data_IF_145015746104
#
_entry.id   IF_145015746104
#
_cell.length_a   1.000
_cell.length_b   1.000
_cell.length_c   1.000
_cell.angle_alpha   90.00
_cell.angle_beta   90.00
_cell.angle_gamma   90.00
#
_symmetry.space_group_name_H-M   'P 1'
#
loop_
_entity.id
_entity.type
_entity.pdbx_description
1 polymer ?
#
# COMPACT_ATOMS: atom_id res chain seq x y z
N UNK A 1 -6.16 -3.95 4.57
CA UNK A 1 -5.62 -3.35 2.89
C UNK A 1 -4.49 -3.76 3.63
N UNK A 2 -3.31 -4.24 3.69
CA UNK A 2 -2.02 -3.85 3.89
C UNK A 2 -1.19 -3.18 2.82
N UNK A 3 -0.20 -2.43 3.26
CA UNK A 3 0.84 -1.12 2.07
C UNK A 3 1.91 -2.35 2.21
N UNK A 4 2.28 -2.60 1.14
CA UNK A 4 3.50 -3.14 0.34
C UNK A 4 4.75 -2.42 -0.14
N UNK A 5 5.84 -2.13 0.66
CA UNK A 5 6.82 -1.55 0.10
C UNK A 5 7.88 -1.72 0.09
N UNK A 6 9.39 -1.10 -0.54
CA UNK A 6 10.35 -1.50 -0.09
C UNK A 6 10.73 -0.06 0.27
N UNK A 7 11.39 0.32 1.22
CA UNK A 7 12.12 1.15 2.05
C UNK A 7 11.92 2.64 1.09
N UNK A 8 11.65 3.38 1.96
CA UNK A 8 11.95 4.83 0.49
C UNK A 8 10.83 5.28 -0.59
N UNK A 9 10.09 3.94 -0.73
CA UNK A 9 9.25 3.84 -2.14
C UNK A 9 8.01 4.46 -1.44
N UNK A 10 7.49 5.32 -0.33
CA UNK A 10 7.30 6.45 -0.04
C UNK A 10 5.87 5.98 0.40
N UNK A 11 5.90 4.48 1.15
CA UNK A 11 4.34 3.94 1.84
C UNK A 11 3.97 4.56 2.92
N UNK A 12 5.22 5.18 4.21
CA UNK A 12 4.50 6.25 5.26
C UNK A 12 4.13 7.36 4.59
N UNK A 13 4.73 8.13 3.55
CA UNK A 13 3.72 9.14 3.04
C UNK A 13 2.48 9.38 2.30
N UNK A 14 2.39 7.77 1.25
CA UNK A 14 0.57 7.47 1.29
C UNK A 14 -0.19 7.13 2.23
N UNK A 15 0.58 6.48 3.47
CA UNK A 15 -0.27 6.44 4.38
C UNK A 15 -0.81 7.88 4.97
N UNK A 16 0.27 8.98 5.07
CA UNK A 16 -0.16 10.23 6.26
C UNK A 16 -0.92 10.78 4.58
N UNK A 17 -1.08 10.75 3.60
CA UNK A 17 -2.10 11.16 2.73
C UNK A 17 -3.07 10.89 2.62
N UNK A 18 -3.62 9.48 2.67
CA UNK A 18 -4.53 9.06 2.96
C UNK A 18 -5.48 9.76 4.06
N UNK A 19 -4.60 9.24 5.25
CA UNK A 19 -5.37 9.92 6.51
C UNK A 19 -5.68 11.42 6.70
N UNK A 20 -4.77 11.94 5.65
CA UNK A 20 -4.85 13.86 5.60
C UNK A 20 -6.52 13.98 4.66
N UNK A 21 -6.87 13.13 3.70
CA UNK A 21 -7.34 13.06 2.52
C UNK A 21 -8.82 12.82 3.00
N UNK A 22 -8.95 12.25 3.88
CA UNK A 22 -10.05 11.14 5.19
C UNK A 22 -10.70 12.37 5.93
N UNK A 23 -10.24 12.98 6.19
CA UNK A 23 -9.94 13.64 7.42
C UNK A 23 -10.12 12.67 8.50
N UNK A 24 -9.31 11.78 8.72
CA UNK A 24 -9.18 11.45 9.98
C UNK A 24 -8.64 12.04 11.45
N UNK A 25 -7.96 13.39 10.84
CA UNK A 25 -7.37 13.58 11.75
C UNK A 25 -8.71 15.07 11.81
N UNK A 26 -9.12 15.56 13.30
CA UNK A 26 -9.22 16.57 13.60
C UNK A 26 -8.40 17.73 13.68
N UNK A 27 -9.45 18.93 12.71
CA UNK A 27 -8.47 19.98 12.09
C UNK A 27 -7.44 20.93 12.80
N UNK A 28 -7.69 20.43 14.02
CA UNK A 28 -6.74 21.31 15.05
C UNK A 28 -5.45 20.44 15.46
N UNK A 29 -5.53 19.12 15.14
CA UNK A 29 -4.27 18.33 15.53
C UNK A 29 -3.30 18.68 14.61
N UNK A 30 -2.14 19.26 15.26
CA UNK A 30 -1.12 19.24 14.25
C UNK A 30 -0.22 18.17 13.88
N UNK A 31 -0.42 17.89 12.84
CA UNK A 31 -0.19 16.67 12.01
C UNK A 31 1.20 16.55 12.15
N UNK A 32 2.02 15.62 12.82
CA UNK A 32 3.47 15.38 12.63
C UNK A 32 3.68 14.62 11.21
N UNK A 33 4.45 15.01 10.57
CA UNK A 33 4.83 13.93 9.18
C UNK A 33 4.97 12.80 10.13
N UNK A 34 4.85 11.78 9.48
CA UNK A 34 5.11 10.54 9.58
C UNK A 34 4.11 9.93 11.26
N UNK A 35 2.82 10.29 11.12
CA UNK A 35 1.74 10.02 11.93
C UNK A 35 1.98 8.57 12.67
N UNK A 36 2.25 7.55 11.74
CA UNK A 36 2.26 5.85 12.55
C UNK A 36 3.54 5.58 12.53
N UNK A 37 4.42 6.39 12.57
CA UNK A 37 5.84 6.05 13.02
C UNK A 37 5.95 6.70 14.81
N UNK A 38 5.36 6.36 15.62
CA UNK A 38 5.27 6.44 16.95
C UNK A 38 6.19 5.80 17.34
N UNK A 39 7.68 5.42 17.22
CA UNK A 39 8.50 4.74 18.30
C UNK A 39 9.47 5.26 17.87
N UNK A 40 10.43 6.02 18.91
CA UNK A 40 11.75 6.81 18.79
C UNK A 40 12.92 6.12 17.71
N UNK A 41 12.71 4.65 17.68
CA UNK A 41 14.06 4.24 16.92
C UNK A 41 13.15 4.05 15.18
N UNK A 42 12.05 4.21 15.18
CA UNK A 42 11.36 4.35 13.90
C UNK A 42 12.18 5.75 13.32
N UNK A 43 11.54 6.45 13.82
CA UNK A 43 11.72 8.04 13.94
C UNK A 43 13.15 8.64 13.56
N UNK A 44 14.09 7.81 14.20
CA UNK A 44 15.52 7.94 14.42
C UNK A 44 15.97 7.27 12.97
N UNK A 45 15.53 6.18 12.65
CA UNK A 45 16.25 5.03 11.53
C UNK A 45 15.15 5.89 10.59
N UNK A 46 14.13 6.41 10.38
CA UNK A 46 13.31 6.86 9.05
C UNK A 46 12.95 5.28 8.82
N UNK A 47 12.82 4.18 9.48
CA UNK A 47 11.95 3.24 8.90
C UNK A 47 10.35 2.67 9.54
N UNK A 48 9.79 1.92 9.52
CA UNK A 48 9.01 1.28 9.84
C UNK A 48 9.50 -0.10 10.80
N UNK A 49 9.19 -0.34 11.82
CA UNK A 49 9.34 -1.51 12.06
C UNK A 49 8.44 -2.32 12.61
N UNK A 50 7.21 -2.07 13.29
CA UNK A 50 6.20 -2.50 13.45
C UNK A 50 5.05 -2.29 12.94
N UNK A 51 4.22 -3.55 12.06
CA UNK A 51 2.84 -3.38 11.33
C UNK A 51 2.17 -2.62 12.50
N UNK A 52 1.35 -1.35 11.66
CA UNK A 52 0.25 -0.31 12.23
C UNK A 52 -0.89 -0.36 11.85
N UNK A 53 -1.93 -0.70 12.30
CA UNK A 53 -3.44 0.10 11.71
C UNK A 53 -3.90 1.08 11.80
N UNK A 54 -4.81 1.48 10.65
CA UNK A 54 -5.07 2.94 10.86
C UNK A 54 -6.08 2.93 10.34
N UNK A 55 -7.56 3.20 10.08
CA UNK A 55 -8.70 3.12 9.59
C UNK A 55 -8.85 4.38 8.69
N UNK A 56 -9.49 4.54 7.65
CA UNK A 56 -10.05 5.54 6.82
C UNK A 56 -11.24 5.79 6.09
N UNK A 57 -12.35 6.56 5.91
CA UNK A 57 -13.70 6.04 5.95
C UNK A 57 -13.72 6.92 4.17
N UNK A 58 -14.01 5.93 3.40
CA UNK A 58 -14.46 7.12 2.23
C UNK A 58 -15.57 6.56 1.35
N UNK A 59 -16.77 7.40 0.73
CA UNK A 59 -17.87 7.20 1.04
C UNK A 59 -18.38 6.91 2.28
N UNK A 60 -19.32 5.92 1.96
CA UNK A 60 -19.74 4.87 3.43
C UNK A 60 -19.16 3.34 3.45
N UNK A 61 -18.01 3.74 3.06
CA UNK A 61 -17.02 2.30 2.97
C UNK A 61 -15.75 2.77 4.21
N UNK A 62 -15.25 1.70 5.11
CA UNK A 62 -14.64 1.91 6.12
C UNK A 62 -13.13 0.79 5.64
N UNK A 63 -11.85 1.37 5.03
CA UNK A 63 -10.84 0.54 4.96
C UNK A 63 -9.98 0.60 5.98
N UNK A 64 -9.37 -0.69 6.48
CA UNK A 64 -8.56 -0.61 7.26
C UNK A 64 -7.51 -0.77 6.45
N UNK A 65 -5.95 0.00 7.08
CA UNK A 65 -5.03 0.18 6.60
C UNK A 65 -3.89 -0.79 6.87
N UNK A 66 -3.32 -1.52 6.59
CA UNK A 66 -2.17 -1.90 7.74
C UNK A 66 -0.87 -1.54 7.18
N UNK A 67 -0.02 -0.77 7.62
CA UNK A 67 1.08 -0.34 7.21
C UNK A 67 2.20 -1.45 7.81
N UNK A 68 3.06 -1.68 6.89
CA UNK A 68 3.71 -3.10 6.92
C UNK A 68 5.49 -2.36 6.74
N UNK A 69 6.27 -3.21 7.53
CA UNK A 69 7.76 -2.66 7.57
C UNK A 69 7.84 -3.33 6.06
N UNK A 70 9.03 -2.44 5.70
CA UNK A 70 9.93 -2.10 4.47
C UNK A 70 11.33 -2.97 4.37
N UNK A 71 11.32 -3.79 5.66
CA UNK A 71 13.13 -4.32 5.84
C UNK A 71 12.76 -6.05 5.87
N UNK A 72 13.43 -6.59 5.36
CA UNK A 72 13.69 -8.24 5.15
C UNK A 72 13.90 -8.66 6.75
N UNK A 73 14.38 -7.40 7.24
CA UNK A 73 14.77 -8.14 8.90
C UNK A 73 13.59 -8.41 9.55
N UNK A 74 12.51 -7.98 9.04
CA UNK A 74 11.18 -7.94 9.73
C UNK A 74 9.77 -9.09 9.01
N UNK A 75 10.09 -9.65 8.73
CA UNK A 75 9.84 -10.58 7.78
C UNK A 75 8.15 -11.50 8.19
N UNK A 76 8.21 -11.76 9.99
CA UNK A 76 7.71 -11.82 10.64
C UNK A 76 6.61 -11.30 10.46
N UNK A 77 6.98 -9.92 11.03
CA UNK A 77 5.93 -8.84 10.86
C UNK A 77 4.83 -8.86 10.09
N UNK A 78 5.62 -8.87 8.63
CA UNK A 78 5.19 -8.86 7.44
C UNK A 78 4.16 -9.82 7.31
N UNK A 79 4.70 -11.59 7.27
CA UNK A 79 3.85 -12.42 7.83
C UNK A 79 2.59 -12.36 8.11
N UNK A 80 2.35 -12.22 9.53
CA UNK A 80 1.26 -11.60 10.57
C UNK A 80 0.43 -10.59 9.89
N UNK A 81 0.83 -9.36 9.34
CA UNK A 81 0.17 -8.37 8.86
C UNK A 81 -1.11 -9.09 7.37
N UNK A 82 0.18 -9.47 6.16
CA UNK A 82 -0.79 -10.29 5.08
C UNK A 82 -2.06 -10.97 5.86
N UNK A 83 -1.77 -12.02 7.00
CA UNK A 83 -2.87 -12.98 7.49
C UNK A 83 -3.91 -12.08 7.58
N UNK A 84 -4.10 -11.12 8.04
CA UNK A 84 -5.09 -10.49 8.57
C UNK A 84 -6.02 -8.94 7.34
N UNK A 85 -5.13 -9.40 6.31
CA UNK A 85 -5.96 -8.36 5.29
C UNK A 85 -6.32 -9.17 4.08
N UNK A 86 -7.96 -8.54 3.31
CA UNK A 86 -7.98 -8.96 2.18
C UNK A 86 -7.44 -8.28 0.65
N UNK A 87 -5.82 -7.84 0.82
CA UNK A 87 -5.73 -7.67 -0.60
C UNK A 87 -4.22 -6.90 -0.03
N UNK A 88 -3.74 -6.01 -0.70
CA UNK A 88 -2.54 -5.57 -0.76
C UNK A 88 -2.04 -3.91 -1.63
N UNK A 89 -1.85 -3.44 -1.28
CA UNK A 89 -1.12 -2.39 -1.92
C UNK A 89 0.32 -2.51 -2.38
N UNK A 90 0.74 -2.88 -3.39
CA UNK A 90 1.94 -2.60 -3.64
C UNK A 90 2.68 -1.38 -4.66
N UNK A 91 3.55 -0.65 -3.42
CA UNK A 91 3.64 0.64 -3.99
C UNK A 91 5.67 0.22 -4.43
N UNK A 92 5.81 0.79 -5.73
CA UNK A 92 7.14 0.33 -6.39
C UNK A 92 7.38 2.34 -6.93
N UNK A 93 8.38 2.76 -6.69
CA UNK A 93 9.13 3.61 -6.61
C UNK A 93 9.33 3.81 -8.33
N UNK A 94 8.99 4.71 -9.43
CA UNK A 94 8.85 5.04 -10.85
C UNK A 94 10.40 5.01 -11.32
N UNK A 95 11.48 5.56 -10.54
CA UNK A 95 12.92 5.72 -10.86
C UNK A 95 13.63 4.02 -10.24
N UNK A 96 13.14 3.55 -9.41
CA UNK A 96 14.07 2.39 -8.66
C UNK A 96 13.77 1.08 -9.40
N UNK A 97 12.08 0.78 -9.24
CA UNK A 97 11.86 -0.39 -9.49
C UNK A 97 11.37 -1.39 -8.56
N UNK A 98 11.22 -2.49 -8.75
CA UNK A 98 10.91 -3.67 -7.81
C UNK A 98 12.26 -4.00 -7.26
N UNK A 99 12.05 -4.12 -5.62
CA UNK A 99 13.56 -4.54 -5.18
C UNK A 99 13.54 -5.94 -4.59
N UNK A 100 14.51 -6.63 -4.28
CA UNK A 100 14.42 -7.95 -3.52
C UNK A 100 13.65 -8.21 -2.76
N UNK A 101 13.21 -7.33 -1.75
CA UNK A 101 12.44 -7.31 -0.29
C UNK A 101 11.26 -7.14 -1.11
N UNK A 102 10.32 -6.92 -2.52
CA UNK A 102 9.10 -6.38 -2.75
C UNK A 102 8.86 -8.34 -3.07
N UNK A 103 9.97 -9.12 -3.91
CA UNK A 103 9.67 -10.05 -4.28
C UNK A 103 9.31 -10.75 -3.06
N UNK A 104 10.33 -10.58 -2.12
CA UNK A 104 9.32 -11.73 -0.88
C UNK A 104 8.16 -11.78 -0.43
N UNK A 105 8.13 -10.40 -0.26
CA UNK A 105 6.27 -9.78 0.07
C UNK A 105 5.57 -10.26 -0.62
N UNK A 106 5.55 -10.11 -1.90
CA UNK A 106 4.71 -10.58 -3.10
C UNK A 106 4.51 -11.84 -2.61
N UNK A 107 5.54 -12.97 -3.01
CA UNK A 107 5.50 -14.36 -2.74
C UNK A 107 4.99 -14.90 -2.08
N UNK A 108 4.51 -14.21 -0.78
CA UNK A 108 3.61 -14.65 0.47
C UNK A 108 2.47 -14.03 0.54
N UNK A 109 2.02 -12.49 -0.62
CA UNK A 109 0.80 -12.10 -0.88
C UNK A 109 0.22 -13.48 -1.59
N UNK A 110 0.49 -13.68 -2.67
CA UNK A 110 0.25 -14.68 -3.58
C UNK A 110 -0.34 -16.26 -3.25
N UNK A 111 0.91 -16.50 -2.16
CA UNK A 111 0.61 -17.79 -1.46
C UNK A 111 -0.75 -17.25 -0.94
N UNK A 112 -1.17 -16.50 -0.10
CA UNK A 112 -2.59 -16.19 0.90
C UNK A 112 -3.72 -15.87 -0.41
N UNK A 113 -3.44 -16.01 -1.85
CA UNK A 113 -4.56 -15.47 -2.73
C UNK A 113 -4.76 -14.15 -2.61
N UNK A 114 -4.10 -13.49 -2.20
CA UNK A 114 -4.66 -11.62 -2.09
C UNK A 114 -4.32 -11.17 -3.47
N UNK A 115 -5.58 -10.69 -4.00
CA UNK A 115 -5.66 -9.19 -4.74
C UNK A 115 -4.58 -8.31 -4.48
N UNK A 116 -3.95 -7.93 -5.59
CA UNK A 116 -2.81 -6.58 -5.73
C UNK A 116 -2.81 -5.62 -6.20
N UNK A 117 -3.10 -4.42 -6.08
CA UNK A 117 -3.07 -2.99 -6.80
C UNK A 117 -1.96 -2.40 -6.87
N UNK A 118 -1.40 -2.60 -7.75
CA UNK A 118 0.01 -1.67 -8.05
C UNK A 118 0.08 -0.29 -7.76
N UNK A 119 0.56 0.44 -6.90
CA UNK A 119 1.04 1.65 -6.92
C UNK A 119 2.33 2.11 -8.03
N UNK A 120 2.72 2.82 -8.57
CA UNK A 120 3.59 3.59 -9.19
C UNK A 120 4.12 4.83 -8.96
N UNK A 121 4.82 4.97 -7.73
CA UNK A 121 4.53 6.31 -7.04
C UNK A 121 6.10 6.91 -7.21
N UNK A 122 5.96 8.36 -7.19
CA UNK A 122 7.10 9.45 -7.24
C UNK A 122 7.22 9.25 -9.16
N UNK A 123 5.95 9.56 -9.82
CA UNK A 123 5.89 9.63 -11.15
C UNK A 123 6.76 10.82 -11.61
N UNK A 124 6.40 12.23 -10.70
CA UNK A 124 7.04 13.37 -10.92
C UNK A 124 8.78 13.47 -11.20
N UNK A 125 9.53 12.69 -10.77
CA UNK A 125 10.68 12.97 -10.64
C UNK A 125 11.12 13.08 -11.80
N UNK A 126 12.13 13.63 -12.52
CA UNK A 126 13.12 13.82 -13.66
C UNK A 126 13.36 12.38 -13.92
N UNK A 127 14.05 11.27 -13.26
CA UNK A 127 14.45 10.30 -13.61
C UNK A 127 13.44 8.74 -13.35
N UNK A 128 12.55 9.10 -13.76
CA UNK A 128 10.90 8.42 -13.49
C UNK A 128 11.16 7.46 -14.90
N UNK A 129 10.56 6.21 -14.67
CA UNK A 129 10.91 5.25 -15.62
C UNK A 129 9.50 4.62 -15.60
N UNK A 130 7.98 4.77 -15.41
CA UNK A 130 7.10 4.19 -14.97
C UNK A 130 7.09 3.01 -15.89
N UNK A 131 6.98 3.01 -17.53
CA UNK A 131 6.40 2.11 -18.55
C UNK A 131 7.36 0.95 -18.20
N UNK A 132 8.64 1.43 -18.10
CA UNK A 132 10.01 0.39 -17.58
C UNK A 132 9.27 -0.12 -16.05
N UNK A 133 9.30 0.07 -15.29
CA UNK A 133 9.49 -0.45 -13.73
C UNK A 133 7.77 -0.71 -13.88
N UNK A 134 6.94 -0.89 -14.74
CA UNK A 134 5.54 -1.29 -14.84
C UNK A 134 5.99 -2.77 -15.16
N UNK A 135 6.83 -2.95 -16.29
CA UNK A 135 7.18 -4.24 -17.07
C UNK A 135 7.86 -5.01 -16.45
N UNK A 136 8.61 -4.40 -15.48
CA UNK A 136 9.10 -4.78 -14.40
C UNK A 136 8.97 -5.86 -13.55
N UNK A 137 7.47 -4.89 -13.00
CA UNK A 137 6.52 -5.63 -11.73
C UNK A 137 6.21 -6.86 -12.48
N UNK A 138 5.80 -6.92 -14.11
CA UNK A 138 5.29 -7.95 -14.42
C UNK A 138 5.87 -9.20 -14.71
N UNK A 139 7.33 -8.68 -15.08
CA UNK A 139 8.00 -9.67 -14.85
C UNK A 139 8.04 -10.41 -13.75
N UNK A 140 8.36 -9.29 -12.54
CA UNK A 140 8.12 -10.30 -11.15
C UNK A 140 6.79 -11.10 -10.76
N UNK A 141 5.64 -10.46 -11.33
CA UNK A 141 4.88 -11.73 -11.40
C UNK A 141 4.76 -13.02 -11.84
N UNK A 142 5.39 -12.78 -13.07
CA UNK A 142 5.62 -13.76 -14.11
C UNK A 142 6.75 -15.07 -13.06
N UNK A 143 7.67 -14.38 -12.81
CA UNK A 143 8.90 -15.22 -12.17
C UNK A 143 8.18 -15.41 -10.12
N UNK A 144 7.64 -15.24 -10.38
CA UNK A 144 6.60 -15.95 -9.21
C UNK A 144 5.54 -17.06 -8.87
N UNK A 145 5.34 -17.61 -10.76
CA UNK A 145 4.74 -18.13 -11.53
C UNK A 145 3.15 -17.87 -10.59
N UNK A 146 2.59 -16.68 -10.41
CA UNK A 146 1.84 -15.93 -10.54
C UNK A 146 0.26 -16.43 -11.31
N UNK A 147 -0.58 -16.74 -10.89
CA UNK A 147 -1.54 -17.20 -12.03
C UNK A 147 -2.38 -15.99 -12.45
N UNK A 148 -2.99 -16.35 -13.36
CA UNK A 148 -4.08 -15.19 -14.70
C UNK A 148 -4.72 -14.18 -13.49
N UNK A 149 -5.17 -14.78 -12.92
CA UNK A 149 -6.04 -13.81 -11.22
C UNK A 149 -4.93 -12.71 -10.84
N UNK A 150 -3.70 -13.38 -10.76
CA UNK A 150 -3.19 -12.08 -9.87
C UNK A 150 -2.00 -11.23 -10.83
N UNK A 151 -2.20 -11.64 -12.23
CA UNK A 151 -1.33 -10.41 -13.57
C UNK A 151 -2.56 -9.68 -13.61
N UNK A 152 -3.77 -10.10 -13.45
CA UNK A 152 -4.88 -8.94 -13.89
C UNK A 152 -5.00 -8.14 -12.85
N UNK A 153 -3.79 -7.44 -12.21
CA UNK A 153 -3.83 -6.44 -11.07
C UNK A 153 -4.22 -5.14 -11.71
N UNK A 154 -4.64 -3.94 -11.12
CA UNK A 154 -4.53 -2.41 -11.66
C UNK A 154 -3.51 -1.71 -11.05
N UNK A 155 -3.89 -0.46 -11.96
CA UNK A 155 -2.40 0.38 -11.85
C UNK A 155 -2.54 1.65 -11.78
N UNK A 156 -1.86 2.07 -10.54
CA UNK A 156 -2.43 3.65 -10.15
C UNK A 156 -0.77 4.30 -10.42
N UNK A 157 -0.96 5.26 -11.38
CA UNK A 157 0.09 6.35 -10.85
C UNK A 157 0.14 6.86 -9.78
N UNK A 158 1.05 7.52 -8.74
CA UNK A 158 1.26 8.34 -7.56
C UNK A 158 2.43 9.41 -7.60
N UNK A 159 1.49 10.49 -7.27
CA UNK A 159 2.64 11.54 -6.24
C UNK A 159 2.03 11.63 -4.77
N UNK A 160 2.59 10.72 -4.11
CA UNK A 160 2.17 10.21 -2.82
C UNK A 160 1.96 11.59 -1.84
N UNK A 161 3.19 12.35 -2.12
CA UNK A 161 3.92 13.90 -1.16
C UNK A 161 3.01 14.97 -1.61
N UNK A 162 2.20 14.62 -3.03
CA UNK A 162 1.26 15.96 -3.12
C UNK A 162 -0.31 14.97 -2.90
N UNK A 163 -0.40 14.00 -2.88
CA UNK A 163 -1.80 13.23 -2.37
C UNK A 163 -2.28 12.99 -3.62
N UNK A 164 -1.79 13.20 -5.06
CA UNK A 164 -2.32 12.80 -6.49
C UNK A 164 -2.30 11.37 -6.97
N UNK A 165 -3.16 10.80 -7.50
CA UNK A 165 -3.39 9.74 -8.16
C UNK A 165 -4.13 9.80 -9.16
N UNK A 166 -3.95 8.17 -10.05
CA UNK A 166 -4.75 8.47 -11.54
C UNK A 166 -4.50 6.90 -11.52
N UNK A 167 -5.96 6.66 -12.23
CA UNK A 167 -5.72 5.13 -12.90
C UNK A 167 -4.77 4.99 -13.76
N UNK A 168 -3.96 3.92 -14.62
CA UNK A 168 -2.91 3.81 -14.96
C UNK A 168 -1.69 4.20 -15.07
N UNK A 169 -1.10 4.41 -16.57
CA UNK A 169 0.53 4.90 -16.24
C UNK A 169 0.17 6.70 -16.63
N UNK A 170 0.72 7.20 -16.01
CA UNK A 170 1.15 8.68 -16.02
C UNK A 170 1.24 9.90 -15.22
N UNK A 171 1.25 10.83 -15.40
CA UNK A 171 0.78 12.15 -14.47
C UNK A 171 0.00 12.43 -14.04
N UNK A 172 -0.61 12.01 -12.93
CA UNK A 172 -1.77 12.83 -12.23
C UNK A 172 -1.75 13.67 -12.69
N UNK A 173 -3.27 14.74 -12.94
CA UNK A 173 -3.62 16.26 -12.88
C UNK A 173 -2.98 16.81 -11.79
N UNK A 174 -3.19 17.94 -11.76
CA UNK A 174 -2.77 19.09 -10.49
C UNK A 174 -3.75 18.83 -9.60
N UNK A 175 -4.82 18.65 -10.50
CA UNK A 175 -6.20 18.84 -9.54
C UNK A 175 -6.59 17.82 -8.85
N UNK A 176 -6.28 16.32 -9.28
CA UNK A 176 -6.15 15.20 -8.95
C UNK A 176 -6.08 15.42 -7.33
N UNK A 177 -6.81 14.03 -6.89
CA UNK A 177 -6.41 13.31 -5.25
C UNK A 177 -6.36 12.38 -5.00
N UNK A 178 -7.04 11.68 -4.43
CA UNK A 178 -6.51 10.24 -3.81
C UNK A 178 -7.60 9.34 -4.39
N UNK A 179 -8.83 9.74 -5.00
CA UNK A 179 -9.71 9.33 -5.10
C UNK A 179 -9.91 8.15 -6.08
N UNK A 180 -9.15 8.09 -7.25
CA UNK A 180 -8.56 7.05 -8.06
C UNK A 180 -8.03 6.12 -7.45
N UNK A 181 -7.39 6.13 -6.70
CA UNK A 181 -6.69 4.74 -5.59
C UNK A 181 -7.39 4.11 -4.46
N UNK A 182 -8.31 5.16 -4.13
CA UNK A 182 -9.93 5.05 -3.05
C UNK A 182 -10.53 4.04 -3.69
N UNK A 183 -10.81 4.48 -4.88
CA UNK A 183 -11.63 3.52 -5.75
C UNK A 183 -11.85 2.27 -6.44
N UNK A 184 -10.68 2.30 -6.77
CA UNK A 184 -9.82 0.98 -7.15
C UNK A 184 -9.58 0.26 -5.69
N UNK A 185 -8.85 0.58 -4.52
CA UNK A 185 -9.59 0.13 -3.27
C UNK A 185 -10.66 -0.81 -3.32
N UNK A 186 -11.47 0.19 -3.17
CA UNK A 186 -13.38 -0.38 -3.43
C UNK A 186 -13.58 -1.37 -4.08
N UNK A 187 -13.49 -1.00 -5.49
CA UNK A 187 -14.04 -1.73 -6.59
C UNK A 187 -12.97 -3.44 -6.75
N UNK A 188 -11.71 -3.39 -6.39
CA UNK A 188 -10.31 -4.53 -6.47
C UNK A 188 -10.60 -5.63 -5.13
N UNK A 189 -10.73 -4.97 -4.20
CA UNK A 189 -10.53 -5.35 -3.19
C UNK A 189 -11.94 -5.91 -2.37
N UNK A 190 -11.89 -7.17 -1.76
CA UNK A 190 -13.23 -7.84 -1.59
C UNK A 190 -13.35 -7.44 0.31
N UNK A 191 -14.48 -7.00 0.63
CA UNK A 191 -15.06 -7.24 1.50
C UNK A 191 -14.69 -8.15 2.41
N UNK A 192 -14.04 -8.34 3.92
CA UNK A 192 -13.89 -9.52 4.69
C UNK A 192 -15.13 -10.41 5.17
N UNK A 193 -14.49 -11.44 4.60
CA UNK A 193 -16.09 -12.67 4.74
C UNK A 193 -16.25 -13.03 6.11
N UNK A 194 -17.25 -13.40 6.86
CA UNK A 194 -17.51 -13.37 7.78
C UNK A 194 -19.06 -13.69 7.48
N UNK A 195 -19.54 -14.50 9.01
CA UNK A 195 -20.74 -14.58 9.62
C UNK A 195 -20.99 -13.03 10.85
N UNK A 196 -21.48 -12.21 10.51
CA UNK A 196 -21.72 -10.94 11.84
C UNK A 196 -22.60 -11.37 13.28
N UNK A 197 -23.25 -12.10 12.36
CA UNK A 197 -24.13 -13.33 13.94
C UNK A 197 -23.61 -14.43 14.90
N UNK A 198 -22.41 -14.57 14.11
CA UNK A 198 -21.05 -15.78 14.58
C UNK A 198 -20.50 -15.24 16.18
N UNK A 199 -20.37 -16.22 17.10
CA UNK A 199 -19.89 -16.23 18.51
C UNK A 199 -18.58 -15.39 18.42
N UNK A 200 -17.96 -14.38 18.80
CA UNK A 200 -16.50 -13.70 18.60
C UNK A 200 -15.70 -14.50 19.09
N UNK A 201 -14.51 -14.44 18.18
CA UNK A 201 -13.64 -15.55 18.13
C UNK A 201 -12.33 -14.71 17.81
N UNK A 202 -11.72 -14.27 18.99
CA UNK A 202 -10.44 -14.18 19.29
C UNK A 202 -9.15 -14.89 18.80
N UNK A 203 -7.88 -14.96 18.46
CA UNK A 203 -6.90 -15.34 18.58
C UNK A 203 -5.48 -14.38 19.29
N UNK A 204 -5.42 -15.25 20.34
CA UNK A 204 -3.97 -14.20 21.43
C UNK A 204 -2.86 -15.10 21.16
#
# INVERSE_FOLDING_TARGET
>A
VALVAHVDHGKTTLVDALLRATGTFAAHQAVVDRVMDSNDQERERGITILAKAASVTYKDTKINLVDTPGHADFGGEVERALTMVDGILLLVDAAEGPLPQTRYVLQKALSLNLPAIVVINKVDRGDARAEEVLDEVYQLFIDLEADDHHIDFSVISAVAREGRTMVGLGMPAQDADLSALLDTIIDRIPAPTGDPDAPLQALV
#
